data_IF_543746546724
#
_entry.id   IF_543746546724
#
_cell.length_a   1.000
_cell.length_b   1.000
_cell.length_c   1.000
_cell.angle_alpha   90.00
_cell.angle_beta   90.00
_cell.angle_gamma   90.00
#
_symmetry.space_group_name_H-M   'P 1'
#
loop_
_entity.id
_entity.type
_entity.pdbx_description
1 polymer ?
#
# COMPACT_ATOMS: atom_id res chain seq x y z
N UNK A 1 7.89 -17.88 -6.29
CA UNK A 1 7.65 -16.54 -6.93
C UNK A 1 6.74 -17.03 -8.22
N UNK A 2 5.34 -16.57 -7.71
CA UNK A 2 4.12 -16.72 -8.73
C UNK A 2 4.74 -15.71 -9.99
N UNK A 3 4.50 -16.52 -11.62
CA UNK A 3 4.40 -15.74 -12.46
C UNK A 3 2.86 -15.82 -12.78
N UNK A 4 2.77 -14.27 -12.97
CA UNK A 4 1.52 -13.89 -13.63
C UNK A 4 1.79 -13.73 -14.95
N UNK A 5 0.38 -13.58 -15.53
CA UNK A 5 0.22 -12.63 -16.83
C UNK A 5 0.38 -11.30 -16.55
N UNK A 6 0.91 -10.65 -17.47
CA UNK A 6 1.09 -9.04 -17.29
C UNK A 6 -0.26 -8.50 -17.71
N UNK A 7 -1.67 -9.20 -18.07
CA UNK A 7 -2.77 -8.90 -18.11
C UNK A 7 -3.26 -8.42 -16.71
N UNK A 8 -2.86 -9.80 -16.02
CA UNK A 8 -3.61 -10.04 -14.30
C UNK A 8 -2.72 -8.68 -13.72
N UNK A 9 -2.08 -8.51 -14.08
CA UNK A 9 -1.31 -7.25 -13.48
C UNK A 9 -1.85 -5.75 -13.61
N UNK A 10 -2.13 -5.86 -15.18
CA UNK A 10 -2.88 -4.47 -15.19
C UNK A 10 -3.82 -4.26 -14.70
N UNK A 11 -4.90 -5.27 -14.70
CA UNK A 11 -5.98 -5.66 -14.06
C UNK A 11 -5.73 -5.37 -12.55
N UNK A 12 -5.20 -5.85 -11.86
CA UNK A 12 -4.58 -5.53 -10.40
C UNK A 12 -4.60 -4.15 -10.20
N UNK A 13 -3.52 -3.30 -10.98
CA UNK A 13 -3.12 -2.08 -11.13
C UNK A 13 -4.59 -1.26 -11.28
N UNK A 14 -5.66 -1.51 -12.06
CA UNK A 14 -6.41 -1.00 -12.71
C UNK A 14 -7.55 -0.82 -11.32
N UNK A 15 -7.69 -1.58 -10.59
CA UNK A 15 -8.56 -1.93 -9.16
C UNK A 15 -7.82 -1.38 -8.47
N UNK A 16 -6.67 -1.17 -8.63
CA UNK A 16 -5.65 -0.12 -7.73
C UNK A 16 -5.82 1.03 -7.69
N UNK A 17 -5.87 1.44 -8.80
CA UNK A 17 -5.83 3.02 -9.05
C UNK A 17 -7.33 3.13 -8.41
N UNK A 18 -8.41 2.72 -8.95
CA UNK A 18 -9.69 3.14 -8.46
C UNK A 18 -9.92 3.13 -7.31
N UNK A 19 -9.64 1.91 -7.01
CA UNK A 19 -9.57 2.56 -4.62
C UNK A 19 -8.98 3.08 -4.47
N UNK A 20 -7.69 3.79 -4.95
CA UNK A 20 -7.10 5.06 -4.55
C UNK A 20 -8.22 6.59 -4.97
N UNK A 21 -8.37 6.74 -5.92
CA UNK A 21 -8.93 7.38 -6.04
C UNK A 21 -10.48 7.57 -5.12
N UNK A 22 -11.35 6.27 -4.82
CA UNK A 22 -12.40 6.08 -4.27
C UNK A 22 -11.88 6.38 -2.94
N UNK A 23 -10.91 6.15 -1.93
CA UNK A 23 -10.41 6.79 -0.59
C UNK A 23 -10.07 7.95 -0.49
N UNK A 24 -9.60 8.92 -1.54
CA UNK A 24 -9.00 9.73 -1.80
C UNK A 24 -10.56 11.11 -1.65
N UNK A 25 -11.32 10.40 -2.62
CA UNK A 25 -12.67 11.08 -2.57
C UNK A 25 -13.70 10.66 -1.21
N UNK A 26 -13.83 10.03 -0.61
CA UNK A 26 -14.61 9.27 0.22
C UNK A 26 -14.06 10.38 1.77
N UNK A 27 -12.59 11.07 1.60
CA UNK A 27 -12.36 11.04 2.73
C UNK A 27 -11.70 12.90 2.77
N UNK A 28 -11.99 12.98 1.36
CA UNK A 28 -11.87 14.88 0.59
C UNK A 28 -10.61 15.27 1.10
N UNK A 29 -9.85 14.29 1.13
CA UNK A 29 -8.42 14.19 1.80
C UNK A 29 -7.47 13.33 1.04
N UNK A 30 -6.22 13.65 1.02
CA UNK A 30 -5.60 12.60 0.25
C UNK A 30 -4.35 12.89 -0.81
N UNK A 31 -3.52 12.07 -1.52
CA UNK A 31 -2.37 12.46 -2.60
C UNK A 31 -2.96 11.37 -3.83
N UNK A 32 -3.68 11.82 -4.78
CA UNK A 32 -4.23 10.77 -5.74
C UNK A 32 -2.96 10.63 -6.46
N UNK A 33 -1.98 11.67 -6.76
CA UNK A 33 -0.89 12.01 -8.22
C UNK A 33 0.14 10.96 -7.72
N UNK A 34 0.97 11.30 -6.52
CA UNK A 34 1.61 10.67 -6.03
C UNK A 34 1.19 9.28 -5.45
N UNK A 35 0.16 8.37 -5.82
CA UNK A 35 -0.40 6.83 -5.38
C UNK A 35 -0.33 6.74 -6.83
N UNK A 36 -1.31 7.03 -8.11
CA UNK A 36 -1.28 6.46 -9.22
C UNK A 36 -0.39 6.33 -10.31
N UNK A 37 0.68 7.38 -9.52
CA UNK A 37 2.16 7.00 -10.58
C UNK A 37 3.21 5.73 -10.08
N UNK A 38 2.93 5.10 -8.69
CA UNK A 38 3.87 4.15 -8.21
C UNK A 38 3.07 2.77 -8.42
N UNK A 39 1.71 3.11 -8.33
CA UNK A 39 0.95 1.66 -8.49
C UNK A 39 1.29 0.32 -9.09
N UNK A 40 1.52 0.60 -10.38
CA UNK A 40 2.51 -0.40 -11.35
C UNK A 40 3.33 -0.77 -10.63
N UNK A 41 4.26 -0.39 -9.68
CA UNK A 41 5.76 -1.10 -9.22
C UNK A 41 4.89 -1.23 -8.19
N UNK A 42 3.99 -1.30 -7.30
CA UNK A 42 4.09 -1.94 -6.26
C UNK A 42 3.31 -3.18 -6.66
N UNK A 43 2.17 -2.86 -7.51
CA UNK A 43 1.58 -4.35 -7.68
C UNK A 43 2.40 -5.34 -8.27
N UNK A 44 3.40 -5.33 -9.41
CA UNK A 44 4.93 -5.97 -9.67
C UNK A 44 5.46 -6.34 -8.50
N UNK A 45 5.53 -5.29 -7.27
CA UNK A 45 6.92 -6.00 -6.92
C UNK A 45 5.69 -7.03 -5.67
N UNK A 46 4.51 -6.99 -5.14
CA UNK A 46 3.72 -7.56 -4.46
C UNK A 46 3.32 -8.53 -4.90
N UNK A 47 2.94 -8.97 -6.00
CA UNK A 47 2.27 -9.93 -6.57
C UNK A 47 3.22 -11.02 -7.20
N UNK A 48 4.78 -10.13 -8.01
CA UNK A 48 5.55 -11.06 -8.50
C UNK A 48 7.05 -11.18 -7.68
N UNK A 49 7.30 -10.08 -7.54
CA UNK A 49 8.89 -9.99 -7.06
C UNK A 49 9.23 -10.44 -5.68
N UNK A 50 8.40 -10.07 -4.74
CA UNK A 50 8.56 -10.25 -3.42
C UNK A 50 8.08 -10.94 -2.56
N UNK A 51 8.97 -11.51 -1.86
CA UNK A 51 8.46 -12.95 -0.76
C UNK A 51 7.59 -12.15 0.27
N UNK A 52 6.24 -12.36 -0.06
CA UNK A 52 4.89 -11.49 1.17
C UNK A 52 3.84 -12.62 1.13
N UNK A 53 3.74 -13.18 2.49
CA UNK A 53 2.59 -13.50 2.72
C UNK A 53 1.51 -12.95 3.42
N UNK A 54 0.33 -12.38 2.31
CA UNK A 54 -1.23 -11.89 3.19
C UNK A 54 -1.70 -12.28 4.17
N UNK A 55 -1.20 -13.81 4.60
CA UNK A 55 -2.02 -14.45 5.78
C UNK A 55 -0.87 -14.34 6.82
N UNK A 56 0.50 -13.76 6.88
CA UNK A 56 1.54 -13.91 7.84
C UNK A 56 2.13 -12.74 7.81
N UNK A 57 1.69 -11.25 7.32
CA UNK A 57 1.92 -10.29 7.33
C UNK A 57 3.46 -9.54 7.95
N UNK A 58 3.49 -10.55 8.82
CA UNK A 58 4.32 -10.25 10.33
C UNK A 58 5.19 -11.55 10.25
N UNK A 59 5.72 -12.31 8.99
CA UNK A 59 6.82 -12.97 8.86
C UNK A 59 8.10 -12.56 8.61
N UNK A 60 9.02 -12.39 9.39
CA UNK A 60 10.47 -12.26 10.05
C UNK A 60 10.83 -12.37 8.71
N UNK A 61 11.16 -13.15 7.70
CA UNK A 61 12.24 -13.36 6.78
C UNK A 61 11.51 -12.99 5.57
N UNK A 62 10.52 -12.03 5.44
CA UNK A 62 9.87 -11.89 4.08
C UNK A 62 10.58 -10.31 3.46
N UNK A 63 10.31 -10.41 2.05
CA UNK A 63 10.65 -8.84 1.74
C UNK A 63 9.83 -7.64 2.56
N UNK A 64 10.88 -6.93 2.45
CA UNK A 64 10.29 -5.53 3.15
C UNK A 64 9.77 -4.51 2.66
N UNK A 65 8.76 -3.57 2.25
CA UNK A 65 8.96 -2.91 1.30
C UNK A 65 8.70 -1.34 2.04
N UNK A 66 9.51 -0.33 2.05
CA UNK A 66 9.28 0.73 2.54
C UNK A 66 8.69 2.01 1.90
N UNK A 67 7.47 2.90 1.71
CA UNK A 67 7.31 3.81 1.63
C UNK A 67 7.34 5.27 1.92
N UNK A 68 9.65 5.38 1.25
CA UNK A 68 9.95 6.60 2.15
C UNK A 68 8.99 8.45 1.74
N UNK A 69 8.40 7.89 0.35
CA UNK A 69 6.91 9.19 0.21
C UNK A 69 5.89 8.85 0.92
N UNK A 70 5.93 8.92 2.23
CA UNK A 70 5.08 8.53 3.06
C UNK A 70 3.44 9.24 2.40
N UNK A 71 3.56 10.04 1.75
CA UNK A 71 2.24 10.70 1.78
C UNK A 71 1.63 10.31 0.22
N UNK A 72 2.45 9.24 -0.35
CA UNK A 72 1.56 8.03 -1.08
C UNK A 72 0.69 6.88 -0.80
N UNK A 73 0.42 6.94 0.40
CA UNK A 73 -0.57 6.34 1.60
C UNK A 73 -1.36 5.07 0.62
N UNK A 74 -2.54 5.97 0.14
CA UNK A 74 -3.25 5.02 -0.85
C UNK A 74 -2.82 4.23 -1.58
N UNK A 75 -1.92 4.37 -2.43
CA UNK A 75 -0.89 3.74 -3.13
C UNK A 75 -0.72 2.07 -1.56
N UNK A 76 -0.18 1.84 -1.37
CA UNK A 76 0.16 1.48 0.26
C UNK A 76 -0.90 0.37 0.43
N UNK A 77 -2.16 1.48 0.72
CA UNK A 77 -3.75 0.21 1.61
C UNK A 77 -3.90 -0.44 0.26
N UNK A 78 -3.99 0.76 -0.62
CA UNK A 78 -4.82 -0.32 -2.03
C UNK A 78 -3.90 -1.56 -2.60
N UNK A 79 -2.70 -1.51 -2.38
CA UNK A 79 -2.09 -2.70 -2.79
C UNK A 79 -1.86 -4.06 -1.35
N UNK A 80 -2.10 -3.54 -0.22
CA UNK A 80 -2.61 -4.44 0.64
C UNK A 80 -3.74 -5.03 0.54
N UNK A 81 -4.49 -4.18 0.78
CA UNK A 81 -5.93 -5.11 0.00
C UNK A 81 -6.24 -5.87 -1.13
N UNK A 82 -5.53 -5.56 -2.43
CA UNK A 82 -4.95 -6.79 -3.41
C UNK A 82 -4.88 -7.55 -3.58
N UNK A 83 -3.60 -7.69 -2.11
CA UNK A 83 -3.27 -9.10 -2.38
C UNK A 83 -3.83 -9.65 -0.62
N UNK A 84 -4.90 -9.06 0.20
CA UNK A 84 -5.66 -9.52 1.05
C UNK A 84 -5.03 -9.38 2.82
N UNK A 85 -4.59 -8.56 2.18
CA UNK A 85 -3.92 -7.88 3.99
C UNK A 85 -4.77 -7.01 4.80
N UNK A 86 -5.85 -6.18 3.68
CA UNK A 86 -6.88 -5.61 3.67
C UNK A 86 -8.48 -5.45 3.18
N UNK A 87 -9.37 -4.98 3.97
CA UNK A 87 -10.92 -5.28 3.66
C UNK A 87 -11.08 -3.82 2.89
N UNK A 88 -12.21 -4.27 2.00
CA UNK A 88 -12.39 -2.52 1.23
C UNK A 88 -13.07 -1.98 2.60
N UNK A 89 -13.55 -2.14 3.83
CA UNK A 89 -13.95 -1.32 4.97
C UNK A 89 -12.87 -0.32 5.44
N UNK A 90 -11.53 -1.67 5.85
CA UNK A 90 -10.53 -0.86 5.66
C UNK A 90 -10.40 0.56 5.47
N UNK A 91 -10.27 0.75 4.00
CA UNK A 91 -10.17 1.34 3.03
C UNK A 91 -11.48 2.20 3.18
N UNK A 92 -12.36 2.23 3.81
CA UNK A 92 -13.93 3.46 3.74
C UNK A 92 -13.04 3.99 4.73
N UNK A 93 -12.59 3.76 5.66
CA UNK A 93 -11.67 4.41 7.10
C UNK A 93 -10.69 5.93 6.93
N UNK A 94 -10.10 5.39 5.55
CA UNK A 94 -8.84 6.45 5.01
C UNK A 94 -9.12 7.83 5.74
N UNK A 95 -8.15 8.11 6.48
CA UNK A 95 -7.74 9.39 7.33
C UNK A 95 -9.43 9.62 8.30
N UNK A 96 -10.12 8.89 8.81
CA UNK A 96 -10.69 9.02 9.71
C UNK A 96 -10.15 8.48 10.98
N UNK A 97 -10.43 9.25 12.26
CA UNK A 97 -10.18 8.84 13.48
C UNK A 97 -10.39 7.26 14.08
N UNK A 98 -9.36 6.73 14.46
CA UNK A 98 -9.07 5.01 14.64
C UNK A 98 -9.28 4.17 13.88
N UNK A 99 -8.86 4.43 12.40
CA UNK A 99 -8.84 3.73 10.85
C UNK A 99 -7.58 3.08 11.17
N UNK A 100 -7.47 1.90 10.45
CA UNK A 100 -6.20 1.90 10.02
C UNK A 100 -5.33 2.28 8.85
N UNK A 101 -6.28 2.66 8.42
CA UNK A 101 -5.60 3.33 7.00
C UNK A 101 -5.30 5.19 7.37
N UNK A 102 -4.23 5.29 7.98
CA UNK A 102 -3.62 6.41 8.46
C UNK A 102 -3.42 7.44 7.31
N UNK A 103 -3.54 8.49 7.33
CA UNK A 103 -2.90 9.95 6.11
C UNK A 103 -1.70 9.56 5.90
N UNK A 104 -0.70 9.10 6.42
CA UNK A 104 0.68 9.08 6.11
C UNK A 104 0.86 6.97 6.32
N UNK A 105 1.69 6.50 5.70
CA UNK A 105 1.68 5.12 6.43
C UNK A 105 2.05 5.21 7.53
N UNK A 106 1.68 3.98 8.30
CA UNK A 106 2.04 4.15 9.41
C UNK A 106 2.07 2.49 10.24
N UNK A 107 3.25 1.78 10.49
CA UNK A 107 3.44 0.32 11.07
C UNK A 107 2.61 0.28 12.17
N UNK A 108 2.67 0.85 12.73
CA UNK A 108 1.43 0.57 14.22
C UNK A 108 0.11 0.25 13.61
N UNK A 109 -0.46 0.77 12.91
CA UNK A 109 -1.82 1.03 13.14
C UNK A 109 -2.17 -0.03 11.44
N UNK A 110 -1.18 -0.20 10.61
CA UNK A 110 -1.80 -0.93 9.14
C UNK A 110 -0.72 -2.21 9.30
N UNK A 111 -0.98 -3.13 9.52
CA UNK A 111 -0.72 -4.78 8.60
C UNK A 111 0.31 -4.32 7.46
N UNK A 112 1.24 -5.76 7.46
CA UNK A 112 1.83 -5.81 6.34
C UNK A 112 2.36 -3.55 6.31
N UNK A 113 2.28 -3.43 6.51
CA UNK A 113 3.35 -1.46 6.82
C UNK A 113 4.50 -2.04 7.39
N UNK A 114 6.07 -2.02 7.08
CA UNK A 114 6.89 -2.05 7.46
C UNK A 114 7.49 -1.08 8.41
N UNK A 115 7.06 0.38 8.05
CA UNK A 115 7.91 1.29 8.79
C UNK A 115 7.05 2.71 8.30
N UNK A 116 6.67 3.31 9.72
CA UNK A 116 5.61 4.70 9.99
C UNK A 116 6.50 6.14 8.75
N UNK A 117 6.01 6.73 7.97
CA UNK A 117 6.64 7.46 6.91
C UNK A 117 5.93 9.07 6.76
N UNK A 118 6.28 9.71 6.29
CA UNK A 118 5.55 11.34 5.94
C UNK A 118 6.48 12.12 6.34
N UNK A 119 7.40 12.04 6.75
CA UNK A 119 8.99 13.00 6.63
C UNK A 119 9.61 12.30 5.53
N UNK A 120 9.48 13.62 4.57
CA UNK A 120 10.38 13.21 3.31
C UNK A 120 11.76 12.47 3.87
N UNK A 121 12.88 11.03 2.77
CA UNK A 121 13.97 10.71 3.52
C UNK A 121 14.23 9.89 4.36
N UNK A 122 12.91 9.84 5.56
CA UNK A 122 13.56 8.92 6.68
C UNK A 122 13.19 7.63 6.15
N UNK A 123 12.10 7.21 4.98
CA UNK A 123 12.14 5.50 5.11
C UNK A 123 13.20 5.34 3.75
N UNK A 124 14.25 6.07 3.57
CA UNK A 124 15.35 5.80 2.70
C UNK A 124 16.39 5.44 3.92
N UNK A 125 16.52 6.41 5.06
CA UNK A 125 17.69 5.72 5.47
C UNK A 125 17.21 4.50 6.34
N UNK A 126 15.93 4.35 7.12
CA UNK A 126 15.47 2.85 7.63
C UNK A 126 15.59 1.83 6.71
N UNK A 127 15.58 1.84 5.34
CA UNK A 127 15.77 1.13 4.65
C UNK A 127 17.06 0.71 3.93
N UNK A 128 18.32 1.59 4.74
CA UNK A 128 19.67 0.77 4.22
C UNK A 128 20.36 0.53 5.47
#
# INVERSE_FOLDING_TARGET
MQSHAIEELNESASRCRRRIVEMVYKAQSGHPGGSLSCIDILVGLYRSAMRFDPDNPGWGDRDRFVMSKGHASPAVYSILRDVGVLEDSDLDGFRSLGSVCQGHVDRKWTEGVDFSAGSLGMGLSFGL
#
